data_IF_671077562707
#
_entry.id   IF_671077562707
#
_cell.length_a   1.000
_cell.length_b   1.000
_cell.length_c   1.000
_cell.angle_alpha   90.00
_cell.angle_beta   90.00
_cell.angle_gamma   90.00
#
_symmetry.space_group_name_H-M   'P 1'
#
loop_
_entity.id
_entity.type
_entity.pdbx_description
1 polymer ?
#
# COMPACT_ATOMS: atom_id res chain seq x y z
N UNK A 1 -8.47 3.89 -13.44
CA UNK A 1 -8.13 3.12 -11.79
C UNK A 1 -7.30 2.30 -11.97
N UNK A 2 -5.79 2.63 -12.04
CA UNK A 2 -4.63 2.00 -12.18
C UNK A 2 -4.30 0.49 -11.71
N UNK A 3 -3.78 -0.79 -12.61
CA UNK A 3 -4.01 -2.11 -12.15
C UNK A 3 -3.47 -2.56 -11.11
N UNK A 4 -2.65 -1.68 -10.50
CA UNK A 4 -1.52 -1.94 -9.59
C UNK A 4 -2.87 -1.55 -8.07
N UNK A 5 -3.66 -0.90 -7.88
CA UNK A 5 -4.06 -0.63 -6.94
C UNK A 5 -5.47 -1.64 -6.60
N UNK A 6 -5.79 -2.40 -7.80
CA UNK A 6 -6.79 -3.12 -7.79
C UNK A 6 -5.94 -4.39 -7.53
N UNK A 7 -4.93 -4.01 -7.04
CA UNK A 7 -3.86 -5.48 -7.15
C UNK A 7 -3.77 -5.27 -5.98
N UNK A 8 -3.07 -4.47 -5.29
CA UNK A 8 -2.78 -4.23 -3.93
C UNK A 8 -4.36 -4.34 -2.77
N UNK A 9 -5.28 -3.73 -3.23
CA UNK A 9 -6.79 -4.45 -2.74
C UNK A 9 -7.51 -5.46 -2.60
N UNK A 10 -6.69 -6.65 -3.57
CA UNK A 10 -7.51 -8.15 -4.01
C UNK A 10 -6.62 -8.55 -3.13
N UNK A 11 -5.84 -8.32 -2.22
CA UNK A 11 -4.70 -8.86 -1.76
C UNK A 11 -3.67 -9.84 -1.88
N UNK A 12 -2.95 -10.09 -1.09
CA UNK A 12 -1.92 -10.93 -1.00
C UNK A 12 -1.79 -12.08 0.26
N UNK A 13 -1.31 -13.39 0.01
CA UNK A 13 -1.00 -14.31 0.81
C UNK A 13 0.13 -13.05 2.26
N UNK A 14 0.84 -12.52 1.30
CA UNK A 14 2.12 -11.63 2.53
C UNK A 14 1.50 -10.64 3.32
N UNK A 15 0.41 -9.70 3.44
CA UNK A 15 -0.14 -8.65 4.06
C UNK A 15 -2.29 -8.94 3.89
N UNK A 16 -2.69 -8.31 5.03
CA UNK A 16 -3.81 -8.22 5.37
C UNK A 16 -4.27 -6.97 4.54
N UNK A 17 -5.25 -6.41 4.05
CA UNK A 17 -6.13 -5.32 3.37
C UNK A 17 -6.99 -4.61 4.86
N UNK A 18 -6.82 -3.57 5.28
CA UNK A 18 -7.54 -3.24 5.99
C UNK A 18 -8.38 -1.36 5.19
N UNK A 19 -9.38 -1.28 5.01
CA UNK A 19 -9.98 -0.10 4.02
C UNK A 19 -10.10 1.07 5.15
N UNK A 20 -9.69 2.03 4.94
CA UNK A 20 -9.89 3.29 5.37
C UNK A 20 -10.78 4.93 4.64
N UNK A 21 -11.01 5.34 5.49
CA UNK A 21 -12.24 6.79 5.02
C UNK A 21 -11.13 7.07 3.51
N UNK A 22 -10.11 7.52 3.61
CA UNK A 22 -9.05 8.12 2.60
C UNK A 22 -8.31 7.44 1.88
N UNK A 23 -8.49 5.90 1.65
CA UNK A 23 -7.31 4.74 1.79
C UNK A 23 -7.58 3.92 2.23
N UNK A 24 -6.60 3.09 2.18
CA UNK A 24 -6.31 1.73 2.52
C UNK A 24 -4.95 1.26 3.18
N UNK A 25 -5.05 0.51 4.17
CA UNK A 25 -3.76 0.40 4.80
C UNK A 25 -3.78 -1.39 4.63
N UNK A 26 -2.30 -1.79 3.71
CA UNK A 26 -2.13 -3.06 3.77
C UNK A 26 -0.80 -3.43 4.94
N UNK A 27 -1.46 -4.47 5.71
CA UNK A 27 -0.54 -5.35 7.39
C UNK A 27 0.59 -5.96 7.08
N UNK A 28 1.55 -5.97 6.98
CA UNK A 28 2.59 -6.98 6.49
C UNK A 28 2.41 -8.45 7.65
N UNK A 29 2.05 -9.72 6.79
CA UNK A 29 2.35 -10.79 7.82
C UNK A 29 3.77 -10.79 8.16
N UNK A 30 3.94 -11.60 9.18
CA UNK A 30 5.52 -11.92 10.24
C UNK A 30 5.93 -12.74 9.25
N UNK A 31 5.66 -13.77 8.69
CA UNK A 31 6.27 -14.85 8.03
C UNK A 31 6.64 -14.44 6.51
N UNK A 32 5.89 -13.61 5.97
CA UNK A 32 6.26 -13.06 4.93
C UNK A 32 6.63 -11.26 4.45
N UNK A 33 7.65 -10.77 5.61
CA UNK A 33 7.94 -9.64 5.68
C UNK A 33 9.06 -9.57 4.30
N UNK A 34 9.25 -9.82 3.79
CA UNK A 34 10.21 -10.10 2.84
C UNK A 34 9.95 -9.86 1.36
N UNK A 35 8.12 -10.16 1.16
CA UNK A 35 7.94 -10.39 0.17
C UNK A 35 7.10 -9.22 0.21
N UNK A 36 6.36 -8.77 1.73
CA UNK A 36 6.23 -7.70 1.22
C UNK A 36 6.45 -6.22 1.42
N UNK A 37 7.76 -6.71 1.53
CA UNK A 37 8.96 -5.35 1.52
C UNK A 37 9.26 -4.98 -0.03
N UNK A 38 9.27 -6.24 -0.18
CA UNK A 38 9.35 -6.34 -2.32
C UNK A 38 7.83 -5.28 -2.99
N UNK A 39 6.81 -5.29 -2.23
CA UNK A 39 5.92 -5.49 -2.75
C UNK A 39 5.72 -3.67 -2.11
N UNK A 40 5.83 -3.00 -0.98
CA UNK A 40 6.02 -1.58 -0.78
C UNK A 40 7.06 -0.68 -1.37
N UNK A 41 8.25 -1.65 -1.85
CA UNK A 41 8.89 -0.70 -2.66
C UNK A 41 8.47 -0.75 -4.01
N UNK A 42 8.31 -1.59 -5.11
CA UNK A 42 7.31 -1.50 -5.97
C UNK A 42 6.06 -0.87 -6.16
N UNK A 43 5.28 -0.35 -5.12
CA UNK A 43 4.53 0.97 -4.95
C UNK A 43 4.81 1.82 -4.34
N UNK A 44 5.90 2.21 -3.62
CA UNK A 44 6.67 3.57 -3.40
C UNK A 44 7.29 3.66 -5.08
N UNK A 45 8.23 2.87 -5.65
CA UNK A 45 8.35 3.47 -7.29
C UNK A 45 7.15 4.07 -8.24
N UNK A 46 5.90 3.67 -7.89
CA UNK A 46 4.76 4.03 -8.79
C UNK A 46 4.25 5.22 -7.86
N UNK A 47 4.15 5.78 -6.61
CA UNK A 47 3.99 6.67 -6.33
C UNK A 47 3.96 7.60 -6.96
N UNK A 48 2.93 8.84 -6.79
CA UNK A 48 2.83 9.99 -7.04
C UNK A 48 2.12 10.65 -8.06
N UNK A 49 1.51 10.28 -9.33
CA UNK A 49 0.36 10.20 -9.91
C UNK A 49 -0.98 10.19 -10.00
N UNK A 50 -1.05 8.59 -9.21
CA UNK A 50 -2.58 8.30 -9.21
C UNK A 50 -2.62 7.91 -8.22
N UNK A 51 -1.66 7.91 -7.11
CA UNK A 51 -1.90 7.61 -5.82
C UNK A 51 -0.33 7.92 -4.85
N UNK A 52 -0.30 8.25 -3.48
CA UNK A 52 0.92 8.37 -2.61
C UNK A 52 0.60 6.94 -1.92
N UNK A 53 1.72 6.98 -1.14
CA UNK A 53 2.17 5.30 -0.28
C UNK A 53 2.81 6.32 1.34
N UNK A 54 2.71 5.90 2.50
CA UNK A 54 3.11 5.47 3.91
C UNK A 54 3.58 5.02 3.88
N UNK A 55 4.51 4.63 4.40
CA UNK A 55 5.18 3.07 4.52
C UNK A 55 5.84 3.42 6.26
N UNK A 56 5.54 1.95 6.87
CA UNK A 56 6.04 1.80 8.53
C UNK A 56 7.04 0.69 8.29
N UNK A 57 8.33 1.31 9.21
CA UNK A 57 9.46 0.29 9.41
C UNK A 57 9.18 -1.00 10.00
N UNK A 58 9.33 -2.08 9.83
CA UNK A 58 9.23 -3.00 10.92
C UNK A 58 10.22 -2.97 12.14
N UNK A 59 11.55 -2.02 11.92
CA UNK A 59 11.96 -1.88 13.11
C UNK A 59 13.52 -2.57 12.23
N UNK A 60 13.65 -3.38 11.54
CA UNK A 60 14.94 -3.96 11.05
C UNK A 60 15.03 -3.59 9.17
N UNK A 61 14.98 -4.20 8.53
CA UNK A 61 15.52 -3.94 6.62
C UNK A 61 14.06 -3.85 6.16
N UNK A 62 12.65 -4.34 6.85
CA UNK A 62 11.35 -4.80 6.00
C UNK A 62 10.68 -3.63 6.38
N UNK A 63 9.34 -3.88 6.00
CA UNK A 63 8.22 -2.82 6.57
C UNK A 63 7.65 -3.87 6.92
N UNK A 64 6.80 -3.08 8.24
CA UNK A 64 5.35 -3.73 8.73
C UNK A 64 3.98 -3.47 8.14
N UNK A 65 4.13 -2.17 7.77
CA UNK A 65 3.18 -1.67 7.20
C UNK A 65 3.02 -0.42 5.91
N UNK A 66 1.77 -0.40 5.40
CA UNK A 66 1.62 0.73 3.96
C UNK A 66 0.19 1.07 3.85
N UNK A 67 0.32 2.71 4.09
CA UNK A 67 -0.76 3.10 3.79
C UNK A 67 -0.69 3.50 2.53
N UNK A 68 -2.16 3.30 1.43
CA UNK A 68 -2.37 3.89 0.46
C UNK A 68 -3.38 4.76 0.14
N UNK A 69 -2.85 5.82 -0.54
CA UNK A 69 -4.53 7.07 -0.29
C UNK A 69 -4.27 7.69 -1.61
N UNK A 70 -5.27 7.21 -2.90
CA UNK A 70 -5.61 7.61 -3.86
C UNK A 70 -5.64 8.86 -4.15
N UNK A 71 -5.24 9.59 -5.56
CA UNK A 71 -5.25 10.94 -5.28
C UNK A 71 -6.61 11.26 -6.26
N UNK A 72 -7.23 10.74 -6.86
CA UNK A 72 -8.17 10.75 -7.82
C UNK A 72 -9.71 11.14 -7.34
N UNK A 73 -9.67 10.21 -5.75
CA UNK A 73 -10.65 10.86 -5.13
C UNK A 73 -10.81 12.16 -4.70
N UNK A 74 -9.29 12.64 -4.62
CA UNK A 74 -9.06 14.38 -3.71
C UNK A 74 -9.59 15.21 -4.62
N UNK A 75 -9.27 14.99 -5.98
CA UNK A 75 -9.59 15.93 -7.20
C UNK A 75 -11.38 16.37 -7.33
N UNK A 76 -11.96 15.54 -6.78
CA UNK A 76 -13.45 15.97 -6.71
C UNK A 76 -13.87 16.85 -5.63
N UNK A 77 -13.50 18.09 -6.17
CA UNK A 77 -14.34 19.10 -4.68
C UNK A 77 -16.02 19.23 -5.66
N UNK A 78 -16.80 18.70 -5.37
CA UNK A 78 -18.13 18.78 -4.75
C UNK A 78 -18.51 20.43 -4.46
#
# INVERSE_FOLDING_TARGET
MGRLLDKLKRGAPAYDVKVERDGFTLIGKPDHIDEFSNIVREAAEQAGEEFVVFTTSDGHQGYSQMFVMPLDDIRSPS
#
